data_IF_758026682488
#
_entry.id   IF_758026682488
#
_cell.length_a   1.000
_cell.length_b   1.000
_cell.length_c   1.000
_cell.angle_alpha   90.00
_cell.angle_beta   90.00
_cell.angle_gamma   90.00
#
_symmetry.space_group_name_H-M   'P 1'
#
loop_
_entity.id
_entity.type
_entity.pdbx_description
1 polymer ?
#
# COMPACT_ATOMS: atom_id res chain seq x y z
N UNK A 1 -13.19 -11.71 -15.37
CA UNK A 1 -12.05 -11.42 -15.81
C UNK A 1 -11.16 -11.87 -15.27
N UNK A 2 -9.85 -12.05 -14.65
CA UNK A 2 -8.86 -12.05 -14.32
C UNK A 2 -8.16 -11.18 -14.53
N UNK A 3 -8.14 -10.00 -13.62
CA UNK A 3 -6.67 -9.26 -13.89
C UNK A 3 -5.53 -9.65 -14.72
N UNK A 4 -4.68 -8.69 -15.66
CA UNK A 4 -3.76 -8.73 -16.11
C UNK A 4 -2.35 -9.05 -14.87
N UNK A 5 -1.57 -9.83 -15.49
CA UNK A 5 -0.29 -9.99 -14.60
C UNK A 5 0.93 -9.41 -15.61
N UNK A 6 1.48 -8.32 -14.30
CA UNK A 6 2.72 -7.55 -14.65
C UNK A 6 3.55 -8.47 -15.25
N UNK A 7 4.66 -8.21 -16.27
CA UNK A 7 5.95 -8.78 -17.29
C UNK A 7 7.11 -8.67 -16.12
N UNK A 8 6.97 -7.23 -15.43
CA UNK A 8 7.87 -7.13 -14.18
C UNK A 8 7.44 -6.10 -13.14
N UNK A 9 7.80 -6.03 -12.11
CA UNK A 9 7.77 -5.38 -10.87
C UNK A 9 8.94 -5.14 -10.42
N UNK A 10 8.64 -3.61 -10.70
CA UNK A 10 10.28 -2.77 -10.09
C UNK A 10 9.46 -1.57 -8.80
N UNK A 11 10.67 -2.08 -7.86
CA UNK A 11 10.88 -0.95 -6.66
C UNK A 11 11.63 0.06 -7.01
N UNK A 12 11.08 1.62 -6.81
CA UNK A 12 11.76 2.68 -6.61
C UNK A 12 11.84 3.30 -5.21
N UNK A 13 13.40 2.63 -4.76
CA UNK A 13 13.02 2.70 -3.21
C UNK A 13 13.52 4.13 -3.02
N UNK A 14 13.93 4.93 -4.09
CA UNK A 14 13.78 6.63 -3.25
C UNK A 14 12.75 7.41 -3.30
N UNK A 15 12.03 7.21 -4.37
CA UNK A 15 10.32 7.69 -4.37
C UNK A 15 9.43 6.68 -3.65
N UNK A 16 9.81 5.63 -3.16
CA UNK A 16 8.97 4.85 -2.44
C UNK A 16 7.57 4.42 -3.21
N UNK A 17 7.90 4.21 -4.34
CA UNK A 17 6.55 3.45 -5.05
C UNK A 17 6.79 1.49 -5.58
N UNK A 18 6.10 1.25 -5.77
CA UNK A 18 6.21 0.15 -6.54
C UNK A 18 5.47 0.48 -8.31
N UNK A 19 6.50 -0.11 -9.28
CA UNK A 19 5.90 0.31 -10.39
C UNK A 19 5.76 -1.20 -10.80
N UNK A 20 4.00 -1.32 -11.68
CA UNK A 20 3.76 -2.18 -12.64
C UNK A 20 4.16 -2.26 -13.94
N UNK A 21 4.60 -3.56 -14.25
CA UNK A 21 4.77 -3.24 -15.78
C UNK A 21 4.00 -3.89 -16.58
N UNK A 22 3.05 -4.19 -17.67
CA UNK A 22 2.55 -5.11 -18.20
C UNK A 22 2.60 -4.97 -19.55
N UNK A 23 2.03 -5.72 -20.43
CA UNK A 23 2.26 -5.53 -22.00
C UNK A 23 2.30 -4.15 -22.75
N UNK A 24 2.48 -3.96 -23.55
CA UNK A 24 2.68 -3.17 -24.61
C UNK A 24 2.82 -1.36 -23.98
N UNK A 25 4.02 -2.05 -22.89
CA UNK A 25 4.85 -0.60 -22.10
C UNK A 25 3.54 0.17 -21.29
N UNK A 26 2.84 -0.58 -21.14
CA UNK A 26 1.82 0.08 -19.98
C UNK A 26 2.26 -0.32 -19.02
N UNK A 27 2.67 0.44 -17.97
CA UNK A 27 3.18 0.90 -16.79
C UNK A 27 2.56 1.42 -15.32
N UNK A 28 2.00 0.94 -14.43
CA UNK A 28 1.30 1.98 -13.11
C UNK A 28 2.72 1.96 -11.65
N UNK A 29 2.48 3.37 -11.13
CA UNK A 29 3.25 3.65 -9.84
C UNK A 29 1.95 3.71 -9.14
N UNK A 30 2.43 2.99 -8.00
CA UNK A 30 1.54 2.99 -6.83
C UNK A 30 2.64 3.08 -5.47
N UNK A 31 2.31 4.53 -4.73
CA UNK A 31 3.07 4.60 -3.28
C UNK A 31 2.95 3.68 -2.62
N UNK A 32 4.14 3.06 -1.89
CA UNK A 32 4.37 2.26 -0.94
C UNK A 32 3.39 2.94 0.37
N UNK A 33 3.19 3.81 0.80
CA UNK A 33 2.39 3.97 1.86
C UNK A 33 0.84 4.44 1.27
N UNK A 34 0.11 3.96 -0.08
CA UNK A 34 -0.69 3.73 -0.31
C UNK A 34 -1.04 2.39 -0.16
N UNK A 35 0.11 1.78 -0.93
CA UNK A 35 0.03 0.12 -0.38
C UNK A 35 -0.08 -0.45 0.76
N UNK A 36 0.26 0.21 2.01
CA UNK A 36 0.65 0.10 3.42
C UNK A 36 -0.82 0.06 3.91
N UNK A 37 -1.50 1.49 3.52
CA UNK A 37 -2.47 1.62 4.10
C UNK A 37 -3.94 0.75 3.85
N UNK A 38 -3.90 0.23 2.46
CA UNK A 38 -4.71 -0.73 2.08
C UNK A 38 -4.42 -1.30 1.67
N UNK A 39 -3.46 -2.16 3.19
CA UNK A 39 -3.19 -3.56 3.08
C UNK A 39 -4.16 -4.60 2.80
N UNK A 40 -4.09 -5.76 2.13
CA UNK A 40 -5.33 -6.91 2.62
C UNK A 40 -5.35 -7.54 3.56
N UNK A 41 -4.34 -7.23 4.33
CA UNK A 41 -4.07 -8.28 5.95
C UNK A 41 -5.33 -8.20 6.82
N UNK A 42 -5.57 -9.06 7.68
CA UNK A 42 -6.51 -8.94 8.47
C UNK A 42 -6.50 -8.12 9.53
N UNK A 43 -5.57 -7.35 9.74
CA UNK A 43 -5.49 -6.26 10.66
C UNK A 43 -5.98 -5.24 9.95
N UNK A 44 -5.69 -5.06 9.25
CA UNK A 44 -6.41 -3.57 8.20
C UNK A 44 -7.45 -3.47 7.92
N UNK A 45 -7.69 -4.87 7.34
CA UNK A 45 -9.68 -4.88 6.91
C UNK A 45 -10.38 -5.45 7.90
N UNK A 46 -9.87 -5.48 9.17
CA UNK A 46 -10.74 -6.44 10.19
C UNK A 46 -11.47 -7.42 9.83
N UNK A 47 -11.96 -8.54 11.14
CA UNK A 47 -12.73 -9.78 11.08
C UNK A 47 -13.72 -9.68 10.76
N UNK A 48 -14.29 -8.47 10.27
CA UNK A 48 -15.94 -7.84 10.78
C UNK A 48 -16.33 -6.82 9.01
N UNK A 49 -15.98 -6.57 8.53
CA UNK A 49 -16.28 -5.77 7.63
C UNK A 49 -15.77 -4.46 7.62
N UNK A 50 -15.52 -3.36 6.77
CA UNK A 50 -15.14 -2.43 6.67
C UNK A 50 -15.11 -1.09 7.67
N UNK A 51 -16.02 -1.45 8.76
CA UNK A 51 -16.37 -0.83 10.24
C UNK A 51 -15.43 -1.45 11.32
N UNK A 52 -14.82 -2.41 11.13
CA UNK A 52 -13.73 -3.24 11.77
C UNK A 52 -12.59 -2.88 11.34
N UNK A 53 -11.78 -1.70 9.99
CA UNK A 53 -11.22 -1.67 9.25
C UNK A 53 -10.31 -0.62 10.05
N UNK A 54 -8.98 -0.77 10.75
CA UNK A 54 -8.85 -0.19 11.70
C UNK A 54 -7.39 1.11 10.35
N UNK A 55 -8.03 2.62 10.76
CA UNK A 55 -7.68 3.64 10.17
C UNK A 55 -5.94 3.63 10.38
N UNK A 56 -4.83 3.25 8.95
CA UNK A 56 -3.23 3.04 9.50
C UNK A 56 -2.95 4.23 9.30
N UNK A 57 -2.50 5.14 10.35
CA UNK A 57 -1.75 6.57 10.53
C UNK A 57 -0.22 6.44 10.56
N UNK A 58 0.12 7.75 9.91
CA UNK A 58 1.69 7.86 10.47
C UNK A 58 2.42 7.29 9.16
N UNK A 59 2.15 6.38 8.29
CA UNK A 59 2.58 5.30 7.27
C UNK A 59 3.60 6.84 5.98
N UNK A 60 3.46 8.06 5.76
CA UNK A 60 3.83 8.90 4.80
C UNK A 60 5.09 7.98 4.56
N UNK A 61 6.07 7.60 5.41
CA UNK A 61 7.68 7.15 5.29
C UNK A 61 7.58 5.61 5.43
N UNK A 62 6.37 5.19 5.45
CA UNK A 62 6.88 3.59 4.65
C UNK A 62 7.44 3.50 3.67
N UNK A 63 8.44 2.25 3.41
CA UNK A 63 9.20 1.30 2.70
C UNK A 63 9.10 -0.04 2.50
N UNK A 64 9.27 -0.33 1.48
CA UNK A 64 9.39 -1.94 1.31
C UNK A 64 10.81 -2.28 1.76
N UNK A 65 11.26 -3.10 2.65
CA UNK A 65 12.30 -3.75 3.19
C UNK A 65 12.43 -5.16 2.25
N UNK A 66 11.14 -5.87 1.00
CA UNK A 66 11.52 -7.11 0.83
C UNK A 66 10.41 -7.50 -0.10
N UNK A 67 10.06 -7.85 -1.31
CA UNK A 67 9.46 -8.14 -2.11
C UNK A 67 9.53 -9.79 -2.35
N UNK A 68 8.69 -10.34 -1.93
CA UNK A 68 8.91 -12.11 -2.23
C UNK A 68 7.38 -12.63 -3.30
N UNK A 69 7.62 -13.15 -4.27
CA UNK A 69 6.62 -13.71 -5.50
C UNK A 69 6.03 -14.91 -4.55
N UNK A 70 4.72 -15.21 -4.45
CA UNK A 70 3.78 -15.95 -4.15
C UNK A 70 3.31 -16.75 -5.34
N UNK A 71 3.59 -17.73 -5.75
CA UNK A 71 3.31 -18.77 -6.92
C UNK A 71 2.94 -17.28 -8.12
N UNK A 72 1.83 -17.65 -8.56
CA UNK A 72 1.54 -16.89 -9.68
C UNK A 72 0.60 -16.07 -9.94
N UNK A 73 0.26 -15.97 -8.76
CA UNK A 73 -0.77 -14.97 -8.42
C UNK A 73 -0.94 -14.09 -7.64
N UNK A 74 0.13 -13.95 -7.03
CA UNK A 74 0.21 -12.52 -6.13
C UNK A 74 2.11 -12.12 -6.15
N UNK A 75 2.01 -11.53 -4.93
CA UNK A 75 3.80 -10.56 -4.43
C UNK A 75 2.87 -10.78 -2.69
N UNK A 76 4.04 -10.65 -2.28
CA UNK A 76 4.09 -10.37 -0.93
C UNK A 76 5.18 -9.11 -0.76
N UNK A 77 4.33 -8.29 0.08
CA UNK A 77 5.44 -6.75 0.00
C UNK A 77 5.49 -6.85 1.97
N UNK A 78 6.77 -7.04 1.97
CA UNK A 78 7.11 -7.08 2.90
C UNK A 78 7.66 -5.12 3.56
N UNK A 79 7.03 -4.48 4.56
CA UNK A 79 7.37 -3.45 4.76
C UNK A 79 8.00 -3.37 5.61
N UNK A 80 8.98 -1.64 6.16
CA UNK A 80 10.24 -1.75 6.88
C UNK A 80 9.36 -1.42 7.99
N UNK A 81 8.10 -0.75 8.33
CA UNK A 81 7.41 -0.65 9.31
C UNK A 81 7.01 -1.80 10.24
N UNK A 82 7.49 -2.86 10.12
CA UNK A 82 7.54 -4.19 10.81
C UNK A 82 6.21 -4.88 10.13
N UNK A 83 5.76 -4.74 9.57
CA UNK A 83 4.25 -5.20 8.60
C UNK A 83 4.96 -6.29 7.45
N UNK A 84 4.63 -7.34 7.80
CA UNK A 84 4.66 -8.62 6.67
C UNK A 84 3.71 -9.60 6.94
N UNK A 85 2.81 -9.26 6.80
CA UNK A 85 1.29 -9.76 5.91
C UNK A 85 0.75 -9.51 4.75
N UNK A 86 1.48 -8.51 3.85
CA UNK A 86 0.76 -8.11 3.06
C UNK A 86 0.38 -8.45 1.87
N UNK A 87 -0.28 -9.66 1.36
CA UNK A 87 -0.57 -10.54 -0.02
C UNK A 87 -1.04 -9.98 -0.45
N UNK A 88 -0.37 -9.31 -1.87
CA UNK A 88 -1.23 -8.52 -2.69
C UNK A 88 -1.32 -9.48 -4.00
N UNK A 89 -2.55 -9.84 -4.57
CA UNK A 89 -2.87 -10.51 -5.67
C UNK A 89 -2.44 -9.43 -7.00
N UNK A 90 -2.81 -10.43 -8.18
CA UNK A 90 -2.61 -9.16 -9.23
C UNK A 90 -3.92 -8.77 -9.39
N UNK A 91 -5.10 -9.63 -9.01
CA UNK A 91 -6.69 -8.80 -9.24
C UNK A 91 -6.65 -7.55 -8.29
N UNK A 92 -6.20 -7.90 -6.93
CA UNK A 92 -6.13 -6.51 -5.73
C UNK A 92 -5.43 -5.08 -6.16
N UNK A 93 -4.11 -5.72 -6.60
CA UNK A 93 -3.13 -4.43 -7.61
C UNK A 93 -3.52 -3.59 -8.35
N UNK A 94 -4.52 -4.43 -9.30
CA UNK A 94 -4.65 -3.85 -10.62
C UNK A 94 -6.59 -3.20 -10.03
N UNK A 95 -7.17 -3.66 -9.17
CA UNK A 95 -8.23 -2.55 -8.29
C UNK A 95 -8.08 -1.88 -7.98
N UNK A 96 -6.52 -1.80 -6.61
CA UNK A 96 -5.63 -0.58 -6.36
C UNK A 96 -5.58 0.58 -7.30
N UNK A 97 -5.06 0.20 -8.52
CA UNK A 97 -4.39 1.04 -9.65
C UNK A 97 -5.92 2.20 -9.99
N UNK A 98 -7.16 0.64 -10.03
CA UNK A 98 -8.40 1.53 -10.94
C UNK A 98 -8.95 2.52 -10.15
N UNK A 99 -8.87 2.37 -8.50
CA UNK A 99 -9.47 2.87 -7.72
C UNK A 99 -8.82 4.01 -7.06
N UNK A 100 -7.81 4.28 -7.44
CA UNK A 100 -6.64 4.56 -6.55
C UNK A 100 -7.04 6.29 -6.43
N UNK A 101 -7.64 7.01 -7.17
CA UNK A 101 -7.66 8.55 -6.59
C UNK A 101 -9.14 8.51 -5.86
N UNK A 102 -10.30 7.61 -5.68
CA UNK A 102 -11.14 7.67 -4.69
C UNK A 102 -11.03 6.92 -3.56
N UNK A 103 -10.39 5.71 -3.36
CA UNK A 103 -9.43 5.38 -2.43
C UNK A 103 -8.82 6.26 -1.48
N UNK A 104 -7.70 6.95 -2.57
CA UNK A 104 -7.36 8.03 -1.54
C UNK A 104 -7.18 9.55 -1.02
N UNK A 105 -8.93 9.80 -2.11
CA UNK A 105 -9.88 11.15 -1.52
C UNK A 105 -10.33 10.51 0.06
N UNK A 106 -10.94 8.62 -0.31
CA UNK A 106 -11.74 8.39 0.88
C UNK A 106 -10.37 8.57 2.32
N UNK A 107 -9.29 7.81 1.87
CA UNK A 107 -8.04 7.44 3.14
C UNK A 107 -7.61 8.90 4.19
N UNK A 108 -7.46 10.30 3.07
CA UNK A 108 -7.27 11.79 3.10
C UNK A 108 -8.40 12.16 4.30
N UNK A 109 -9.31 11.31 3.23
CA UNK A 109 -10.85 12.42 4.28
C UNK A 109 -11.36 11.61 5.80
N UNK A 110 -11.21 10.21 6.05
CA UNK A 110 -10.99 9.45 7.24
C UNK A 110 -9.60 10.05 7.82
N UNK A 111 -8.85 10.89 7.71
CA UNK A 111 -7.67 11.09 8.55
C UNK A 111 -7.80 12.65 8.70
N UNK A 112 -8.58 13.42 8.20
CA UNK A 112 -9.14 14.48 8.57
C UNK A 112 -10.29 14.24 9.89
N UNK A 113 -11.30 13.90 9.48
CA UNK A 113 -12.38 13.16 10.81
C UNK A 113 -11.79 12.54 11.65
N UNK A 114 -10.41 12.00 11.47
CA UNK A 114 -9.90 11.47 13.13
C UNK A 114 -8.82 11.79 13.75
N UNK A 115 -8.58 13.29 12.82
CA UNK A 115 -8.18 14.13 13.42
C UNK A 115 -6.51 13.53 13.61
N UNK A 116 -5.94 12.57 12.50
CA UNK A 116 -4.40 11.71 12.39
C UNK A 116 -4.25 12.49 11.27
N UNK A 117 -2.63 11.83 11.11
CA UNK A 117 -1.91 12.41 9.88
C UNK A 117 -1.72 11.12 9.34
N UNK A 118 -0.71 11.88 7.78
CA UNK A 118 0.08 10.72 7.66
C UNK A 118 1.53 11.09 7.73
N UNK A 119 1.84 12.07 8.45
CA UNK A 119 3.36 11.87 8.76
C UNK A 119 3.19 11.25 10.28
N UNK A 120 4.57 10.08 10.41
CA UNK A 120 4.46 10.15 11.59
C UNK A 120 4.74 10.24 12.77
N UNK A 121 4.10 10.58 13.83
CA UNK A 121 4.23 11.32 15.12
C UNK A 121 5.73 11.48 15.60
N UNK A 122 7.12 12.17 14.79
CA UNK A 122 8.34 12.43 14.88
C UNK A 122 7.97 12.83 16.55
N UNK A 123 8.83 12.63 17.57
CA UNK A 123 8.88 13.32 18.46
C UNK A 123 10.53 13.78 17.88
N UNK A 124 10.00 15.68 17.61
CA UNK A 124 11.12 17.02 17.92
C UNK A 124 11.70 16.74 18.55
N UNK A 125 13.00 15.72 18.36
CA UNK A 125 14.10 16.09 19.21
C UNK A 125 14.31 17.67 18.36
N UNK A 126 14.32 18.56 19.47
CA UNK A 126 14.87 19.75 19.48
C UNK A 126 16.26 19.39 19.56
N UNK A 127 17.50 19.19 18.90
CA UNK A 127 18.84 19.55 19.38
C UNK A 127 18.88 20.75 19.82
N UNK A 128 19.20 20.93 21.01
CA UNK A 128 20.06 22.32 22.10
C UNK A 128 21.17 22.57 21.85
#
# INVERSE_FOLDING_TARGET
>A
MSAPIPIQVHYHKQARELELIYEDDVSFRLSVEYLRVFSPSAEVRGHGGPESATLQVGKKDVGLANISRVGRYAIKLHFDDGHDSGLYSWDYLHDLIQHRETNWADYLKRLEEAGASREPLGIEIKQL
#
